data_IF_765783519799
#
_entry.id   IF_765783519799
#
_cell.length_a   1.000
_cell.length_b   1.000
_cell.length_c   1.000
_cell.angle_alpha   90.00
_cell.angle_beta   90.00
_cell.angle_gamma   90.00
#
_symmetry.space_group_name_H-M   'P 1'
#
loop_
_entity.id
_entity.type
_entity.pdbx_description
1 polymer ?
#
# COMPACT_ATOMS: atom_id res chain seq x y z
N UNK A 1 12.41 -3.02 15.89
CA UNK A 1 12.43 -2.25 15.53
C UNK A 1 11.18 -1.90 15.02
N UNK A 2 10.07 -1.57 14.30
CA UNK A 2 8.63 -1.52 14.66
C UNK A 2 8.45 -1.72 12.91
N UNK A 3 7.22 -1.31 12.68
CA UNK A 3 6.96 -1.53 11.29
C UNK A 3 7.83 -0.78 10.67
N UNK A 4 8.23 -1.89 9.30
CA UNK A 4 8.55 -0.97 7.50
C UNK A 4 7.32 -0.26 7.53
N UNK A 5 7.99 0.67 6.46
CA UNK A 5 7.02 1.24 5.83
C UNK A 5 6.33 0.43 4.84
N UNK A 6 6.63 -0.61 4.19
CA UNK A 6 5.72 -1.17 3.64
C UNK A 6 4.74 -2.08 4.13
N UNK A 7 4.96 -2.21 5.53
CA UNK A 7 3.88 -2.86 6.35
C UNK A 7 2.70 -2.17 6.63
N UNK A 8 3.07 -0.57 6.73
CA UNK A 8 2.37 0.09 6.85
C UNK A 8 1.61 0.54 5.95
N UNK A 9 1.94 0.26 4.65
CA UNK A 9 1.59 0.40 3.81
C UNK A 9 0.57 0.04 3.19
N UNK A 10 0.63 -1.68 3.54
CA UNK A 10 -0.11 -3.26 3.57
C UNK A 10 -1.38 -2.94 4.66
N UNK A 11 -1.08 -2.07 5.66
CA UNK A 11 -2.12 -2.59 6.84
C UNK A 11 -3.21 -1.58 6.12
N UNK A 12 -2.31 0.15 5.62
CA UNK A 12 -3.60 0.75 5.22
C UNK A 12 -4.20 -0.03 4.21
N UNK A 13 -3.93 -0.74 3.20
CA UNK A 13 -4.47 -1.23 2.35
C UNK A 13 -5.58 -2.35 2.66
N UNK A 14 -5.21 -3.12 3.72
CA UNK A 14 -6.22 -3.77 4.27
C UNK A 14 -7.58 -3.26 4.88
N UNK A 15 -7.20 -2.14 5.51
CA UNK A 15 -8.07 -1.33 6.34
C UNK A 15 -8.97 -0.74 5.27
N UNK A 16 -8.69 -0.32 4.12
CA UNK A 16 -9.81 0.74 3.30
C UNK A 16 -10.25 -0.31 2.21
N UNK A 17 -9.78 -1.53 2.05
CA UNK A 17 -10.49 -2.85 1.41
C UNK A 17 -11.80 -3.17 2.49
N UNK A 18 -11.34 -3.46 3.38
CA UNK A 18 -12.18 -4.23 4.53
C UNK A 18 -13.13 -2.85 4.90
N UNK A 19 -13.21 -1.68 4.91
CA UNK A 19 -14.08 -0.55 4.67
C UNK A 19 -14.96 -0.70 3.38
N UNK A 20 -14.37 -0.90 2.25
CA UNK A 20 -15.70 -0.66 1.23
C UNK A 20 -15.85 -2.29 1.09
N UNK A 21 -15.64 -2.90 1.97
CA UNK A 21 -16.42 -4.49 1.88
C UNK A 21 -17.69 -4.32 3.04
N UNK A 22 -17.10 -3.60 4.27
CA UNK A 22 -18.47 -3.39 5.25
C UNK A 22 -18.66 -2.77 4.92
N UNK A 23 -19.35 -1.62 4.19
CA UNK A 23 -19.78 -0.20 3.94
C UNK A 23 -21.19 -1.03 2.58
N UNK A 24 -21.99 -1.16 3.17
CA UNK A 24 -23.25 -1.54 2.73
C UNK A 24 -24.00 -0.61 1.68
N UNK A 25 -24.26 0.79 2.34
CA UNK A 25 -24.72 1.85 1.89
C UNK A 25 -23.63 3.05 1.96
N UNK A 26 -23.06 3.58 1.13
CA UNK A 26 -22.42 4.44 1.55
C UNK A 26 -22.32 5.39 0.09
N UNK A 27 -21.92 6.70 0.13
CA UNK A 27 -21.97 8.32 -0.33
C UNK A 27 -21.04 7.71 -1.90
N UNK A 28 -21.48 8.22 -2.79
CA UNK A 28 -20.39 7.82 -3.81
C UNK A 28 -19.07 8.86 -3.84
N UNK A 29 -19.21 9.44 -2.84
CA UNK A 29 -17.54 10.79 -2.55
C UNK A 29 -16.94 9.82 -1.52
N UNK A 30 -17.72 9.14 -0.89
CA UNK A 30 -17.06 7.85 -0.03
C UNK A 30 -16.44 6.76 -0.63
N UNK A 31 -16.64 6.48 -1.17
CA UNK A 31 -16.19 5.21 -2.26
C UNK A 31 -15.23 6.01 -3.42
N UNK A 32 -15.54 6.88 -3.86
CA UNK A 32 -14.43 7.55 -4.24
C UNK A 32 -12.97 8.23 -3.75
N UNK A 33 -13.45 8.86 -2.09
CA UNK A 33 -12.21 8.55 -1.65
C UNK A 33 -11.67 7.31 -0.77
N UNK A 34 -11.88 6.79 -0.85
CA UNK A 34 -11.55 5.53 -0.34
C UNK A 34 -10.96 4.45 -1.56
N UNK A 35 -11.35 4.59 -2.71
CA UNK A 35 -11.09 3.90 -3.79
C UNK A 35 -9.36 4.57 -3.67
N UNK A 36 -9.53 6.18 -4.04
CA UNK A 36 -8.03 7.22 -4.25
C UNK A 36 -7.01 6.78 -3.45
N UNK A 37 -7.61 6.73 -2.43
CA UNK A 37 -6.85 6.17 -0.95
C UNK A 37 -5.96 4.84 -1.15
N UNK A 38 -6.59 4.27 -1.53
CA UNK A 38 -6.41 2.75 -1.58
C UNK A 38 -5.58 3.19 -3.07
N UNK A 39 -5.27 3.55 -4.24
CA UNK A 39 -5.10 3.26 -5.16
C UNK A 39 -3.09 4.18 -4.78
N UNK A 40 -3.18 5.27 -3.66
CA UNK A 40 -2.29 6.33 -3.32
C UNK A 40 -1.38 4.84 -2.81
N UNK A 41 -2.03 4.26 -2.20
CA UNK A 41 -0.86 3.45 -1.21
C UNK A 41 -0.42 2.21 -1.73
N UNK A 42 -1.41 1.58 -2.70
CA UNK A 42 -0.93 0.42 -3.70
C UNK A 42 0.24 0.91 -4.32
N UNK A 43 0.13 2.27 -4.74
CA UNK A 43 1.62 2.97 -6.06
C UNK A 43 2.56 2.90 -4.31
N UNK A 44 2.47 3.32 -3.46
CA UNK A 44 3.09 3.30 -2.24
C UNK A 44 3.93 2.27 -2.09
N UNK A 45 3.41 1.64 -1.77
CA UNK A 45 4.08 -0.26 -1.35
C UNK A 45 4.74 -0.66 -3.16
N UNK A 46 4.29 -0.54 -4.24
CA UNK A 46 4.84 -0.87 -5.69
C UNK A 46 6.23 -0.42 -5.29
N UNK A 47 6.01 0.99 -5.46
CA UNK A 47 7.43 1.91 -5.07
C UNK A 47 8.63 1.31 -4.51
N UNK A 48 8.36 0.57 -3.07
CA UNK A 48 8.73 0.12 -1.86
C UNK A 48 9.48 -1.26 -2.42
N UNK A 49 8.91 -1.95 -3.31
CA UNK A 49 8.89 -2.96 -3.39
C UNK A 49 9.87 -3.21 -4.62
N UNK A 50 10.03 -1.84 -5.84
CA UNK A 50 10.89 -1.86 -6.59
C UNK A 50 12.00 -1.34 -5.74
N UNK A 51 12.51 -0.46 -4.73
CA UNK A 51 13.05 -0.16 -3.90
C UNK A 51 14.08 -1.55 -3.47
N UNK A 52 13.41 -1.99 -2.93
CA UNK A 52 13.76 -3.18 -1.69
C UNK A 52 14.64 -4.39 -3.41
N UNK A 53 13.96 -4.48 -4.29
CA UNK A 53 14.38 -5.18 -5.46
C UNK A 53 15.62 -4.76 -5.81
N UNK A 54 15.53 -3.27 -6.05
CA UNK A 54 17.06 -2.15 -6.79
C UNK A 54 18.20 -2.52 -5.56
N UNK A 55 17.79 -2.85 -4.26
CA UNK A 55 18.81 -2.55 -3.36
C UNK A 55 19.27 -4.04 -3.04
N UNK A 56 18.50 -4.97 -3.40
CA UNK A 56 19.10 -6.06 -3.59
C UNK A 56 19.85 -6.52 -5.09
N UNK A 57 19.82 -6.00 -5.55
CA UNK A 57 20.40 -6.17 -7.37
C UNK A 57 21.98 -5.33 -6.93
N UNK A 58 22.08 -4.27 -6.49
CA UNK A 58 23.13 -3.53 -6.02
C UNK A 58 23.95 -4.76 -5.16
N UNK A 59 23.55 -5.19 -3.93
CA UNK A 59 24.43 -5.97 -2.90
C UNK A 59 25.03 -6.98 -3.67
N UNK A 60 24.28 -7.50 -4.77
CA UNK A 60 25.03 -9.03 -5.82
C UNK A 60 25.96 -8.35 -6.28
N UNK A 61 25.59 -7.15 -6.83
CA UNK A 61 26.93 -6.45 -8.03
C UNK A 61 28.36 -6.27 -6.99
N UNK A 62 27.88 -5.60 -5.78
CA UNK A 62 28.66 -5.02 -4.70
C UNK A 62 29.94 -6.41 -4.70
N UNK A 63 29.63 -7.04 -4.80
CA UNK A 63 30.40 -8.44 -4.80
C UNK A 63 31.35 -8.76 -6.41
#
# INVERSE_FOLDING_TARGET
>A
MGNSSKQQALYKIRFLEDQLVSLDHYLPETYDYLMRELDIQKRILAELEVQETFASIDAEKSK
#
